data_IF_309225279764
#
_entry.id   IF_309225279764
#
_cell.length_a   1.000
_cell.length_b   1.000
_cell.length_c   1.000
_cell.angle_alpha   90.00
_cell.angle_beta   90.00
_cell.angle_gamma   90.00
#
_symmetry.space_group_name_H-M   'P 1'
#
loop_
_entity.id
_entity.type
_entity.pdbx_description
1 polymer ?
#
# COMPACT_ATOMS: atom_id res chain seq x y z
N UNK A 1 21.23 -34.01 16.05
CA UNK A 1 21.14 -33.22 15.08
C UNK A 1 18.91 -33.01 14.78
N UNK A 2 19.52 -31.48 15.26
CA UNK A 2 18.29 -30.61 14.48
C UNK A 2 18.42 -29.72 14.05
N UNK A 3 18.04 -29.92 12.40
CA UNK A 3 18.15 -28.75 11.26
C UNK A 3 16.51 -28.71 10.69
N UNK A 4 15.51 -29.22 10.81
CA UNK A 4 14.69 -29.35 10.09
C UNK A 4 13.24 -28.36 10.29
N UNK A 5 13.64 -27.41 11.43
CA UNK A 5 12.10 -26.64 12.00
C UNK A 5 12.55 -25.25 11.10
N UNK A 6 13.37 -24.70 10.82
CA UNK A 6 13.73 -23.25 10.88
C UNK A 6 12.94 -22.79 9.57
N UNK A 7 12.76 -24.06 8.27
CA UNK A 7 12.30 -23.92 7.21
C UNK A 7 10.81 -23.63 6.93
N UNK A 8 10.10 -24.58 7.16
CA UNK A 8 8.73 -24.51 7.68
C UNK A 8 7.89 -23.39 8.46
N UNK A 9 8.83 -22.82 9.39
CA UNK A 9 8.61 -21.51 10.24
C UNK A 9 8.52 -20.43 9.14
N UNK A 10 9.58 -20.09 8.18
CA UNK A 10 9.57 -19.72 7.23
C UNK A 10 8.43 -19.62 5.98
N UNK A 11 7.79 -20.64 5.89
CA UNK A 11 6.96 -20.82 5.19
C UNK A 11 5.56 -19.88 5.59
N UNK A 12 5.19 -20.55 6.73
CA UNK A 12 4.19 -20.18 7.41
C UNK A 12 4.09 -18.34 8.23
N UNK A 13 5.30 -18.13 7.89
CA UNK A 13 5.21 -16.40 8.17
C UNK A 13 5.30 -16.17 7.04
N UNK A 14 5.52 -16.44 5.73
CA UNK A 14 5.35 -16.12 4.42
C UNK A 14 3.81 -15.92 3.75
N UNK A 15 3.17 -16.56 4.45
CA UNK A 15 1.35 -16.55 4.18
C UNK A 15 1.01 -15.69 5.57
N UNK A 16 1.46 -15.13 6.32
CA UNK A 16 0.60 -14.38 7.20
C UNK A 16 1.24 -13.11 7.31
N UNK A 17 2.34 -12.53 7.23
CA UNK A 17 3.15 -11.39 7.40
C UNK A 17 3.37 -10.61 6.19
N UNK A 18 2.14 -9.84 5.30
CA UNK A 18 2.74 -8.52 4.61
C UNK A 18 3.59 -7.92 5.81
N UNK A 19 4.61 -7.88 5.57
CA UNK A 19 5.97 -6.74 6.08
C UNK A 19 5.36 -5.40 5.44
N UNK A 20 5.30 -4.07 6.53
CA UNK A 20 5.39 -2.53 5.47
C UNK A 20 6.19 -2.54 4.41
N UNK A 21 7.69 -3.24 4.78
CA UNK A 21 8.35 -2.71 3.74
C UNK A 21 8.32 -3.51 2.58
N UNK A 22 7.93 -4.79 2.51
CA UNK A 22 7.58 -5.62 1.33
C UNK A 22 6.50 -5.10 0.77
N UNK A 23 5.42 -4.31 1.22
CA UNK A 23 4.32 -4.00 0.91
C UNK A 23 4.48 -2.73 0.11
N UNK A 24 5.39 -1.88 0.47
CA UNK A 24 5.74 -0.68 -0.58
C UNK A 24 6.89 -0.49 -1.05
N UNK A 25 7.68 -1.71 -1.74
CA UNK A 25 8.33 -2.20 -2.57
C UNK A 25 7.62 -2.85 -3.69
N UNK A 26 6.88 -3.79 -3.40
CA UNK A 26 5.97 -4.42 -4.17
C UNK A 26 4.90 -3.24 -4.97
N UNK A 27 4.18 -2.35 -4.25
CA UNK A 27 3.43 -1.28 -4.91
C UNK A 27 4.82 -0.38 -5.55
N UNK A 28 5.98 -0.14 -5.13
CA UNK A 28 6.66 0.81 -6.20
C UNK A 28 7.38 0.04 -7.54
N UNK A 29 7.45 -1.26 -7.21
CA UNK A 29 7.50 -2.42 -8.85
C UNK A 29 6.57 -2.54 -9.50
N UNK A 30 5.36 -2.44 -9.08
CA UNK A 30 4.23 -2.74 -9.95
C UNK A 30 3.83 -1.37 -10.43
N UNK A 31 3.96 -0.19 -10.04
CA UNK A 31 3.76 1.40 -10.62
C UNK A 31 5.20 1.71 -11.70
N UNK A 32 6.09 0.61 -11.44
CA UNK A 32 7.10 0.69 -12.28
C UNK A 32 6.96 0.04 -13.28
N UNK A 33 6.19 -0.95 -13.09
CA UNK A 33 6.42 -1.91 -15.02
C UNK A 33 4.75 -1.68 -15.33
N UNK A 34 4.11 -1.00 -14.84
CA UNK A 34 2.69 -0.10 -14.63
C UNK A 34 2.66 1.00 -14.85
N UNK A 35 3.38 2.09 -15.98
CA UNK A 35 3.33 3.29 -16.56
C UNK A 35 2.55 4.03 -16.34
N UNK A 36 1.54 3.78 -16.88
CA UNK A 36 0.07 4.11 -16.62
C UNK A 36 -0.96 3.86 -15.64
N UNK A 37 0.03 2.87 -14.42
CA UNK A 37 -1.30 2.60 -13.09
C UNK A 37 -0.43 4.13 -11.94
N UNK A 38 -2.00 4.77 -12.03
CA UNK A 38 -1.70 5.37 -10.20
C UNK A 38 -1.55 4.87 -9.13
N UNK A 39 -1.05 5.22 -8.28
CA UNK A 39 -0.53 4.92 -6.90
C UNK A 39 -1.79 4.04 -6.03
N UNK A 40 -3.49 4.95 -6.80
CA UNK A 40 -4.39 3.92 -6.11
C UNK A 40 -4.78 3.01 -6.46
N UNK A 41 -4.57 2.77 -7.86
CA UNK A 41 -4.78 1.22 -8.89
C UNK A 41 -3.77 0.44 -8.33
N UNK A 42 -2.57 0.73 -8.28
CA UNK A 42 -1.96 -0.77 -8.03
C UNK A 42 -2.48 -0.81 -6.65
N UNK A 43 -1.91 -0.52 -5.91
CA UNK A 43 -2.91 -0.75 -4.20
C UNK A 43 -4.29 -1.21 -4.37
N UNK A 44 -5.04 -1.24 -4.86
CA UNK A 44 -6.54 -1.70 -5.18
C UNK A 44 -6.13 -2.97 -6.04
N UNK A 45 -5.06 -3.52 -7.23
CA UNK A 45 -4.41 -4.70 -7.82
C UNK A 45 -3.77 -5.44 -7.08
N UNK A 46 -2.73 -4.91 -6.02
CA UNK A 46 -1.93 -5.44 -5.10
C UNK A 46 -2.76 -5.97 -4.00
N UNK A 47 -4.06 -5.78 -3.45
CA UNK A 47 -5.24 -6.07 -2.65
C UNK A 47 -5.80 -7.45 -3.00
N UNK A 48 -6.21 -7.48 -4.32
CA UNK A 48 -7.16 -8.16 -5.32
C UNK A 48 -6.22 -9.67 -5.41
N UNK A 49 -5.48 -9.32 -5.89
CA UNK A 49 -4.14 -10.39 -6.36
C UNK A 49 -3.91 -10.88 -4.60
N UNK A 50 -3.32 -10.39 -3.77
CA UNK A 50 -2.82 -10.76 -2.26
C UNK A 50 -4.30 -11.65 -1.46
N UNK A 51 -5.78 -10.87 -1.66
CA UNK A 51 -6.49 -11.23 -0.97
C UNK A 51 -6.36 -10.57 -0.03
N UNK A 52 -6.34 -9.64 -0.26
CA UNK A 52 -5.77 -8.57 1.79
C UNK A 52 -7.00 -7.51 1.92
N UNK A 53 -7.75 -7.73 2.91
CA UNK A 53 -8.50 -6.83 3.56
C UNK A 53 -8.37 -5.22 3.50
N UNK A 54 -8.90 -4.47 2.80
CA UNK A 54 -8.61 -3.13 3.06
C UNK A 54 -8.65 -2.18 4.43
N UNK A 55 -8.51 -2.72 4.89
CA UNK A 55 -8.78 -2.82 6.57
C UNK A 55 -7.45 -2.68 7.00
N UNK A 56 -7.07 -3.75 6.74
CA UNK A 56 -5.47 -3.94 7.01
C UNK A 56 -4.42 -3.15 6.16
N UNK A 57 -5.03 -2.77 4.87
CA UNK A 57 -4.10 -2.36 4.45
C UNK A 57 -3.67 -0.76 4.53
N UNK A 58 -4.53 -0.27 5.42
CA UNK A 58 -4.45 1.28 6.19
C UNK A 58 -3.15 1.40 7.40
N UNK A 59 -2.47 -0.08 8.00
CA UNK A 59 -1.96 -0.23 8.98
C UNK A 59 -0.47 -0.58 8.03
N UNK A 60 -0.37 -1.24 6.76
CA UNK A 60 0.36 -1.39 6.18
C UNK A 60 1.35 -0.44 5.37
N UNK A 61 0.58 0.57 5.01
CA UNK A 61 1.28 1.75 4.36
C UNK A 61 1.81 2.54 5.29
N UNK A 62 3.26 2.66 4.48
CA UNK A 62 3.90 3.95 5.41
C UNK A 62 3.98 5.38 5.15
N UNK A 63 4.46 6.29 6.17
CA UNK A 63 3.94 7.80 5.87
C UNK A 63 4.43 7.58 4.71
N UNK A 64 5.89 7.64 4.01
CA UNK A 64 6.36 7.91 2.76
C UNK A 64 4.48 7.58 2.07
N UNK A 65 4.38 6.77 1.44
CA UNK A 65 3.50 6.12 0.73
C UNK A 65 2.09 6.39 0.78
N UNK A 66 1.84 7.15 2.29
CA UNK A 66 0.58 7.60 2.50
C UNK A 66 0.23 9.34 2.09
N UNK A 67 1.40 9.59 1.46
CA UNK A 67 1.75 11.16 1.02
C UNK A 67 1.36 10.80 -0.56
N UNK A 68 2.13 10.24 -1.09
CA UNK A 68 2.28 10.00 -2.31
C UNK A 68 0.70 9.18 -2.80
N UNK A 69 -0.05 8.51 -1.90
CA UNK A 69 -1.49 8.32 -1.89
C UNK A 69 -2.21 9.52 -2.24
N UNK A 70 -1.93 10.56 -1.55
CA UNK A 70 -3.16 11.90 -0.93
C UNK A 70 -2.23 12.39 -1.79
N UNK A 71 -1.48 13.03 -2.43
CA UNK A 71 -0.86 13.54 -3.76
C UNK A 71 -1.69 12.82 -5.05
N UNK A 72 -1.92 11.71 -5.18
CA UNK A 72 -2.52 11.23 -5.98
C UNK A 72 -4.12 11.06 -6.09
N UNK A 73 -4.69 11.33 -5.34
CA UNK A 73 -6.13 11.43 -4.54
C UNK A 73 -6.59 12.83 -5.05
N UNK A 74 -5.36 13.73 -4.81
CA UNK A 74 -5.52 15.40 -5.09
C UNK A 74 -6.03 15.76 -6.32
N UNK A 75 -4.52 14.72 -7.04
CA UNK A 75 -5.22 14.97 -8.38
C UNK A 75 -6.09 14.57 -9.46
N UNK A 76 -6.18 13.69 -9.04
CA UNK A 76 -7.47 12.73 -9.75
C UNK A 76 -9.16 13.52 -9.29
N UNK A 77 -8.50 14.78 -8.21
CA UNK A 77 -10.02 14.99 -7.52
C UNK A 77 -10.91 14.16 -6.87
N UNK A 78 -10.34 13.15 -6.09
CA UNK A 78 -11.71 12.20 -5.32
C UNK A 78 -11.35 12.38 -4.01
N UNK A 79 -10.61 14.25 -3.79
CA UNK A 79 -10.63 14.50 -2.13
C UNK A 79 -11.91 15.68 -2.48
N UNK A 80 -12.86 15.57 -1.73
CA UNK A 80 -13.73 17.00 -1.79
C UNK A 80 -13.18 17.94 -1.48
N UNK A 81 -12.83 18.65 -1.90
CA UNK A 81 -12.20 20.15 -1.66
C UNK A 81 -12.75 20.93 -0.26
N UNK A 82 -11.89 20.43 0.33
CA UNK A 82 -12.24 21.36 2.08
C UNK A 82 -11.77 22.81 1.93
N UNK A 83 -13.07 23.68 1.00
CA UNK A 83 -13.17 25.03 1.62
C UNK A 83 -12.93 25.47 3.15
N UNK A 84 -11.74 25.50 3.72
CA UNK A 84 -11.92 26.42 4.70
C UNK A 84 -12.03 27.46 4.09
N UNK A 85 -13.23 28.36 4.64
CA UNK A 85 -13.72 29.95 4.16
C UNK A 85 -12.15 30.80 4.09
N UNK A 86 -11.90 31.12 3.26
CA UNK A 86 -10.40 32.60 3.42
C UNK A 86 -11.34 33.43 4.65
N UNK A 87 -10.71 33.73 5.65
CA UNK A 87 -10.67 34.15 6.86
C UNK A 87 -10.17 35.47 6.30
N UNK A 88 -11.20 36.10 4.92
CA UNK A 88 -10.74 37.38 4.99
C UNK A 88 -11.37 38.48 6.33
N UNK A 89 -10.17 38.90 7.26
CA UNK A 89 -9.82 40.19 7.58
C UNK A 89 -8.28 39.75 8.34
#
# INVERSE_FOLDING_TARGET
MPAKTKSQFRESLKGKFLCQDKFSNDIEILVKENKEMNYIEAICHYCESNNVEIESVSKLITKPLKEKLKWNATELNYLKRTSKAKFMI
#
